data_IF_586897926492
#
_entry.id   IF_586897926492
#
_cell.length_a   1.000
_cell.length_b   1.000
_cell.length_c   1.000
_cell.angle_alpha   90.00
_cell.angle_beta   90.00
_cell.angle_gamma   90.00
#
_symmetry.space_group_name_H-M   'P 1'
#
loop_
_entity.id
_entity.type
_entity.pdbx_description
1 polymer ?
#
# COMPACT_ATOMS: atom_id res chain seq x y z
N UNK A 1 9.14 -49.68 -29.67
CA UNK A 1 9.83 -48.31 -28.70
C UNK A 1 8.98 -47.25 -28.87
N UNK A 2 8.18 -46.78 -30.54
CA UNK A 2 7.91 -45.39 -30.67
C UNK A 2 6.71 -44.85 -29.73
N UNK A 3 6.01 -45.74 -29.57
CA UNK A 3 4.49 -45.89 -29.04
C UNK A 3 4.73 -45.39 -27.57
N UNK A 4 5.99 -45.51 -26.62
CA UNK A 4 6.62 -45.44 -25.52
C UNK A 4 6.71 -43.90 -25.22
N UNK A 5 7.89 -43.51 -26.12
CA UNK A 5 8.52 -42.12 -26.40
C UNK A 5 7.19 -41.16 -26.23
N UNK A 6 6.25 -41.64 -27.09
CA UNK A 6 4.92 -40.36 -27.50
C UNK A 6 4.36 -40.01 -26.18
N UNK A 7 4.27 -41.19 -25.71
CA UNK A 7 3.30 -40.96 -23.89
C UNK A 7 3.65 -40.48 -23.26
N UNK A 8 5.03 -40.58 -22.93
CA UNK A 8 6.03 -39.78 -21.99
C UNK A 8 5.96 -38.28 -22.28
N UNK A 9 6.68 -38.45 -23.69
CA UNK A 9 6.59 -36.27 -24.56
C UNK A 9 5.54 -36.08 -23.95
N UNK A 10 3.79 -36.57 -24.50
CA UNK A 10 2.85 -36.14 -24.29
C UNK A 10 2.19 -35.94 -22.68
N UNK A 11 2.94 -36.96 -21.92
CA UNK A 11 2.69 -36.10 -20.28
C UNK A 11 3.74 -35.34 -19.95
N UNK A 12 4.57 -35.22 -20.12
CA UNK A 12 5.46 -33.98 -19.91
C UNK A 12 4.90 -32.51 -20.70
N UNK A 13 4.83 -32.54 -21.80
CA UNK A 13 4.35 -31.20 -22.51
C UNK A 13 2.86 -30.86 -21.56
N UNK A 14 1.93 -31.82 -21.01
CA UNK A 14 0.62 -31.73 -20.00
C UNK A 14 0.93 -31.12 -19.03
N UNK A 15 1.43 -31.41 -17.91
CA UNK A 15 2.58 -31.00 -17.09
C UNK A 15 2.96 -29.74 -16.70
N UNK A 16 4.14 -29.27 -17.68
CA UNK A 16 4.16 -28.56 -18.21
C UNK A 16 3.45 -27.18 -18.74
N UNK A 17 2.76 -27.64 -19.22
CA UNK A 17 1.24 -26.66 -19.89
C UNK A 17 0.62 -26.48 -18.28
N UNK A 18 0.58 -27.21 -17.95
CA UNK A 18 -0.56 -27.18 -16.20
C UNK A 18 0.62 -26.43 -15.54
N UNK A 19 1.42 -25.98 -15.64
CA UNK A 19 2.34 -25.27 -14.54
C UNK A 19 1.99 -23.85 -15.47
N UNK A 20 2.71 -23.69 -16.46
CA UNK A 20 2.36 -22.50 -17.18
C UNK A 20 1.26 -21.78 -16.91
N UNK A 21 -0.15 -22.29 -16.98
CA UNK A 21 -1.42 -22.04 -17.04
C UNK A 21 -1.92 -21.95 -15.07
N UNK A 22 -1.25 -22.38 -14.49
CA UNK A 22 -1.13 -22.43 -12.56
C UNK A 22 -0.45 -20.75 -12.81
N UNK A 23 0.67 -20.70 -13.43
CA UNK A 23 1.75 -19.64 -12.26
C UNK A 23 1.26 -18.37 -13.43
N UNK A 24 0.52 -18.77 -14.49
CA UNK A 24 0.35 -17.20 -15.12
C UNK A 24 -0.91 -16.68 -14.53
N UNK A 25 -2.15 -17.74 -14.24
CA UNK A 25 -3.45 -17.00 -13.69
C UNK A 25 -3.02 -16.61 -11.94
N UNK A 26 -1.98 -17.34 -11.64
CA UNK A 26 -1.32 -16.35 -10.46
C UNK A 26 -0.58 -15.10 -10.61
N UNK A 27 0.10 -14.80 -11.27
CA UNK A 27 0.28 -13.68 -11.84
C UNK A 27 -0.22 -12.68 -11.86
N UNK A 28 -1.44 -13.12 -12.59
CA UNK A 28 -2.16 -12.17 -13.39
C UNK A 28 -3.36 -11.67 -12.44
N UNK A 29 -3.71 -12.51 -11.50
CA UNK A 29 -4.19 -12.39 -9.82
C UNK A 29 -3.48 -11.29 -9.32
N UNK A 30 -2.37 -11.35 -9.21
CA UNK A 30 -1.69 -10.57 -8.27
C UNK A 30 -1.19 -9.51 -8.90
N UNK A 31 -1.28 -9.16 -10.34
CA UNK A 31 -0.96 -7.85 -10.87
C UNK A 31 -2.16 -6.90 -10.48
N UNK A 32 -3.65 -7.74 -11.00
CA UNK A 32 -4.70 -6.97 -11.01
C UNK A 32 -5.25 -6.59 -9.67
N UNK A 33 -4.84 -6.99 -8.63
CA UNK A 33 -4.79 -6.84 -7.10
C UNK A 33 -4.01 -5.97 -6.75
N UNK A 34 -3.18 -5.32 -7.44
CA UNK A 34 -2.19 -4.61 -7.24
C UNK A 34 -2.53 -3.27 -8.10
N UNK A 35 -3.04 -3.39 -8.69
CA UNK A 35 -3.56 -2.41 -9.85
C UNK A 35 -4.92 -1.81 -9.11
N UNK A 36 -5.29 -3.13 -8.94
CA UNK A 36 -6.66 -2.13 -8.13
C UNK A 36 -6.33 -1.01 -6.77
N UNK A 37 -5.37 -1.70 -6.26
CA UNK A 37 -5.02 -0.56 -4.93
C UNK A 37 -4.58 0.68 -5.68
N UNK A 38 -3.79 0.62 -6.74
CA UNK A 38 -3.58 1.91 -7.05
C UNK A 38 -4.34 2.68 -7.98
N UNK A 39 -5.34 2.19 -8.48
CA UNK A 39 -6.17 2.59 -8.86
C UNK A 39 -7.06 3.24 -7.98
N UNK A 40 -7.43 2.89 -6.81
CA UNK A 40 -7.79 3.81 -5.74
C UNK A 40 -7.21 5.01 -5.13
N UNK A 41 -5.73 5.23 -5.12
CA UNK A 41 -5.52 5.79 -4.83
C UNK A 41 -4.95 7.40 -5.74
N UNK A 42 -5.25 6.60 -7.31
CA UNK A 42 -5.40 7.97 -8.02
C UNK A 42 -6.38 8.50 -8.51
N UNK A 43 -7.49 7.98 -8.28
CA UNK A 43 -8.51 8.81 -8.14
C UNK A 43 -8.59 10.24 -8.44
N UNK A 44 -9.35 10.85 -8.89
CA UNK A 44 -9.56 12.70 -8.21
C UNK A 44 -9.95 12.60 -6.78
N UNK A 45 -9.40 13.49 -5.79
CA UNK A 45 -10.22 13.82 -4.59
C UNK A 45 -11.68 14.94 -5.31
N UNK A 46 -12.53 14.37 -4.26
CA UNK A 46 -14.12 14.99 -4.41
C UNK A 46 -14.04 15.83 -3.45
N UNK A 47 -13.73 15.18 -1.95
CA UNK A 47 -14.04 15.89 -0.99
C UNK A 47 -12.94 15.71 0.17
N UNK A 48 -13.16 16.73 1.01
CA UNK A 48 -12.18 16.78 2.14
C UNK A 48 -12.45 16.84 3.46
N UNK A 49 -12.48 16.15 4.69
CA UNK A 49 -12.82 16.53 5.79
C UNK A 49 -11.51 16.36 6.83
N UNK A 50 -11.93 17.42 7.97
CA UNK A 50 -10.67 17.62 8.84
C UNK A 50 -11.22 16.33 9.72
N UNK A 51 -10.08 15.54 10.47
CA UNK A 51 -10.32 14.40 11.34
C UNK A 51 -9.02 14.83 12.00
N UNK A 52 -8.93 14.12 13.61
CA UNK A 52 -7.79 13.97 14.22
C UNK A 52 -7.57 12.42 15.15
N UNK A 53 -6.82 12.38 15.12
CA UNK A 53 -5.81 11.13 15.66
C UNK A 53 -5.32 11.02 16.49
N UNK A 54 -4.55 10.23 17.11
CA UNK A 54 -3.11 9.77 18.03
C UNK A 54 -2.15 9.01 17.16
N UNK A 55 -0.84 9.56 16.93
CA UNK A 55 -0.11 8.76 16.09
C UNK A 55 0.67 7.73 17.35
N UNK A 56 0.31 6.22 16.47
CA UNK A 56 0.79 5.39 17.68
C UNK A 56 2.22 4.66 16.84
N UNK A 57 2.80 4.63 15.79
CA UNK A 57 3.33 4.23 15.66
C UNK A 57 4.42 5.05 14.53
N UNK A 58 5.39 4.81 14.11
CA UNK A 58 6.51 5.67 12.92
C UNK A 58 7.35 4.02 12.67
N UNK A 59 7.09 3.71 11.10
CA UNK A 59 7.47 2.83 10.23
C UNK A 59 8.63 3.67 9.01
N UNK A 60 9.54 3.10 9.45
CA UNK A 60 10.48 3.01 7.75
C UNK A 60 11.75 4.11 8.72
N UNK A 61 11.43 4.92 9.74
CA UNK A 61 12.59 5.99 10.41
C UNK A 61 13.63 5.17 10.13
N UNK A 62 14.70 6.12 9.93
CA UNK A 62 15.83 5.68 9.10
C UNK A 62 16.78 5.73 10.61
N UNK A 63 18.23 5.56 11.14
CA UNK A 63 18.90 5.44 11.81
C UNK A 63 19.30 6.96 12.14
N UNK A 64 19.31 7.75 11.23
CA UNK A 64 19.64 9.33 10.89
C UNK A 64 18.88 9.84 10.43
N UNK A 65 17.31 10.70 11.02
CA UNK A 65 16.58 11.06 9.99
C UNK A 65 17.19 12.60 9.25
N UNK A 66 17.87 12.90 10.73
CA UNK A 66 18.50 14.57 10.35
C UNK A 66 19.49 14.57 9.11
N UNK A 67 20.03 13.53 8.70
CA UNK A 67 20.73 13.19 7.81
C UNK A 67 20.09 13.39 6.25
N UNK A 68 18.44 12.97 6.76
CA UNK A 68 17.49 13.16 5.23
C UNK A 68 16.38 13.88 5.34
N UNK A 69 16.59 14.70 6.39
CA UNK A 69 16.13 16.09 5.95
C UNK A 69 16.19 17.60 4.95
N UNK A 70 15.39 17.52 4.45
CA UNK A 70 15.47 18.74 3.31
C UNK A 70 15.82 17.56 1.72
N UNK A 71 16.08 16.53 1.78
CA UNK A 71 16.44 15.49 1.00
C UNK A 71 15.16 14.88 0.58
N UNK A 72 13.97 14.78 1.24
CA UNK A 72 12.38 14.72 0.46
C UNK A 72 11.79 12.75 1.06
N UNK A 73 12.90 13.04 2.25
CA UNK A 73 12.60 11.64 3.25
C UNK A 73 11.34 12.04 3.85
N UNK A 74 10.12 10.97 4.17
CA UNK A 74 8.64 11.30 4.97
C UNK A 74 8.49 10.09 5.82
N UNK A 75 8.33 10.67 6.91
CA UNK A 75 8.00 9.57 7.84
C UNK A 75 6.71 8.73 7.83
N UNK A 76 6.79 7.22 7.59
CA UNK A 76 5.30 6.92 7.50
C UNK A 76 4.68 6.64 9.05
N UNK A 77 3.73 7.45 9.10
CA UNK A 77 3.15 7.25 10.75
C UNK A 77 1.66 6.15 10.52
N UNK A 78 1.50 5.52 11.63
CA UNK A 78 0.42 4.87 11.85
C UNK A 78 -0.49 5.81 13.18
N UNK A 79 -1.85 6.26 12.56
CA UNK A 79 -2.32 6.87 13.09
C UNK A 79 -3.50 6.53 13.32
N UNK A 80 -4.25 6.45 14.80
CA UNK A 80 -5.55 6.05 15.44
C UNK A 80 -6.23 7.09 15.18
N UNK A 81 -7.58 7.16 14.38
CA UNK A 81 -8.60 8.04 14.59
C UNK A 81 -9.60 8.01 15.84
N UNK A 82 -9.48 9.37 16.34
CA UNK A 82 -10.30 9.47 17.36
C UNK A 82 -12.15 8.84 16.91
N UNK A 83 -12.13 9.15 15.81
CA UNK A 83 -14.05 9.04 16.03
C UNK A 83 -14.19 7.45 15.71
N UNK A 84 -13.47 6.34 15.03
CA UNK A 84 -13.69 5.31 15.35
C UNK A 84 -12.47 3.97 15.37
N UNK A 85 -11.20 4.54 15.83
CA UNK A 85 -10.33 3.84 16.33
C UNK A 85 -9.59 3.57 14.99
N UNK A 86 -9.75 3.89 13.82
CA UNK A 86 -9.31 3.02 12.85
C UNK A 86 -8.11 3.40 12.88
N UNK A 87 -6.77 2.00 12.04
CA UNK A 87 -5.84 2.67 11.93
C UNK A 87 -4.95 3.57 10.08
N UNK A 88 -5.18 4.48 10.46
CA UNK A 88 -4.67 4.85 9.33
C UNK A 88 -2.98 5.38 9.01
N UNK A 89 -2.34 4.54 7.94
CA UNK A 89 -0.97 5.11 7.39
C UNK A 89 -1.04 6.16 6.49
N UNK A 90 -0.05 7.04 7.01
CA UNK A 90 0.43 8.58 6.58
C UNK A 90 1.57 9.01 6.56
N UNK A 91 1.70 9.43 5.26
CA UNK A 91 3.10 9.78 5.08
C UNK A 91 3.43 11.72 5.92
N UNK A 92 4.00 11.82 6.89
CA UNK A 92 4.17 12.85 7.39
C UNK A 92 5.96 13.42 7.02
N UNK A 93 5.96 15.25 6.90
CA UNK A 93 7.64 15.68 6.71
C UNK A 93 8.53 15.15 7.32
N UNK A 94 9.24 14.90 7.30
CA UNK A 94 10.62 14.96 8.28
C UNK A 94 11.27 15.77 9.12
N UNK A 95 10.68 17.21 7.85
CA UNK A 95 11.42 18.44 9.20
C UNK A 95 10.24 19.18 10.39
N UNK A 96 9.16 17.90 10.62
CA UNK A 96 8.10 17.88 11.32
C UNK A 96 7.72 17.07 11.77
N UNK A 97 8.76 16.25 12.97
CA UNK A 97 8.44 14.97 13.25
C UNK A 97 7.09 15.09 14.28
N UNK A 98 6.26 13.95 14.30
CA UNK A 98 4.73 14.06 15.50
C UNK A 98 5.63 12.79 16.03
N UNK A 99 5.75 13.25 17.23
CA UNK A 99 6.00 12.26 18.69
C UNK A 99 4.92 11.11 18.62
N UNK A 100 5.08 9.82 19.02
CA UNK A 100 4.08 8.73 19.12
C UNK A 100 3.40 9.42 20.69
N UNK A 101 2.22 9.24 20.76
CA UNK A 101 1.23 9.66 21.48
C UNK A 101 0.63 10.78 21.64
N UNK A 102 1.11 11.77 20.16
CA UNK A 102 0.70 13.24 20.15
C UNK A 102 -0.80 12.90 19.45
N UNK A 103 -1.48 14.01 19.71
CA UNK A 103 -2.30 14.17 19.07
C UNK A 103 -2.01 15.24 17.71
N UNK A 104 -2.64 14.47 16.22
CA UNK A 104 -2.47 15.17 15.14
C UNK A 104 -3.85 15.40 14.12
N UNK A 105 -3.76 16.21 13.49
CA UNK A 105 -4.63 16.49 12.34
C UNK A 105 -4.28 16.03 10.96
N UNK A 106 -5.45 15.53 10.84
CA UNK A 106 -5.80 14.42 9.07
C UNK A 106 -6.37 14.98 8.47
N UNK A 107 -6.34 15.22 7.44
CA UNK A 107 -7.66 14.85 6.19
C UNK A 107 -7.80 14.19 5.32
N UNK A 108 -9.02 13.38 5.82
CA UNK A 108 -9.92 12.50 5.28
C UNK A 108 -10.27 13.07 3.63
N UNK A 109 -9.38 12.41 2.83
CA UNK A 109 -9.97 12.11 1.47
C UNK A 109 -10.62 11.85 0.78
N UNK A 110 -12.05 12.03 0.59
CA UNK A 110 -13.40 10.93 -0.54
C UNK A 110 -12.84 11.37 -1.57
N UNK A 111 -12.73 10.22 -2.77
CA UNK A 111 -12.03 9.90 -3.88
C UNK A 111 -13.48 9.97 -4.66
N UNK A 112 -13.14 10.27 -5.83
CA UNK A 112 -14.35 9.83 -7.14
C UNK A 112 -14.98 8.47 -7.13
N UNK A 113 -13.48 7.79 -7.10
CA UNK A 113 -13.90 6.16 -7.11
C UNK A 113 -15.03 5.16 -5.95
N UNK A 114 -15.10 6.45 -4.60
CA UNK A 114 -15.25 5.87 -2.95
C UNK A 114 -14.23 5.50 -2.74
N UNK A 115 -12.90 5.21 -2.82
CA UNK A 115 -12.09 5.03 -1.75
C UNK A 115 -11.94 6.44 -0.84
N UNK A 116 -11.43 5.69 0.24
CA UNK A 116 -10.52 7.11 1.59
C UNK A 116 -9.14 6.92 1.61
N UNK A 117 -8.52 8.22 1.44
CA UNK A 117 -7.00 8.26 1.88
C UNK A 117 -7.12 9.19 2.59
N UNK A 118 -5.67 8.91 3.35
CA UNK A 118 -5.28 9.91 4.49
C UNK A 118 -3.80 10.96 4.55
N UNK A 119 -4.00 12.04 4.73
CA UNK A 119 -2.99 13.20 4.61
C UNK A 119 -2.82 13.62 5.81
N UNK A 120 -1.51 13.33 6.45
CA UNK A 120 -1.15 13.98 7.63
C UNK A 120 -1.27 15.79 7.32
N UNK A 121 -1.59 16.47 8.07
CA UNK A 121 -1.49 18.27 8.03
C UNK A 121 -0.48 19.14 8.52
N UNK A 122 0.37 19.43 7.99
CA UNK A 122 1.77 20.16 8.46
C UNK A 122 1.12 21.37 9.36
N UNK A 123 0.32 20.80 10.96
CA UNK A 123 0.49 21.75 11.36
C UNK A 123 1.95 22.63 12.46
#
# INVERSE_FOLDING_TARGET
>A
MAKARFSLTFMLLRENLRGIVITSLVVGVCILAIGALIARRSSPIVDVERVTGTAVNVLNAPSSPEAWIGRGFRYQYGIRLNENDLLAFVYGDAATPRTIGSEVSIERQYRRNGAETYQLLNK
#
